data_IF_761045273704
#
_entry.id   IF_761045273704
#
_cell.length_a   1.000
_cell.length_b   1.000
_cell.length_c   1.000
_cell.angle_alpha   90.00
_cell.angle_beta   90.00
_cell.angle_gamma   90.00
#
_symmetry.space_group_name_H-M   'P 1'
#
loop_
_entity.id
_entity.type
_entity.pdbx_description
1 polymer ?
#
# COMPACT_ATOMS: atom_id res chain seq x y z
N UNK A 1 50.06 -26.75 -12.53
CA UNK A 1 48.45 -27.37 -13.42
C UNK A 1 47.65 -28.38 -12.53
N UNK A 2 46.45 -27.63 -12.62
CA UNK A 2 45.80 -26.54 -12.65
C UNK A 2 44.52 -26.25 -11.73
N UNK A 3 44.24 -25.02 -11.56
CA UNK A 3 43.23 -24.66 -10.78
C UNK A 3 41.93 -25.34 -10.80
N UNK A 4 41.48 -25.26 -9.71
CA UNK A 4 40.07 -25.76 -9.31
C UNK A 4 39.46 -24.32 -8.57
N UNK A 5 38.36 -23.44 -9.60
CA UNK A 5 37.80 -22.47 -9.40
C UNK A 5 36.51 -22.22 -8.77
N UNK A 6 36.68 -21.09 -7.89
CA UNK A 6 35.92 -20.67 -7.20
C UNK A 6 34.23 -20.89 -7.17
N UNK A 7 33.35 -21.79 -6.43
CA UNK A 7 31.79 -21.20 -6.17
C UNK A 7 31.68 -19.96 -5.56
N UNK A 8 31.42 -19.23 -6.21
CA UNK A 8 31.11 -17.27 -5.98
C UNK A 8 29.37 -17.59 -5.58
N UNK A 9 28.89 -17.85 -4.28
CA UNK A 9 27.32 -17.32 -4.43
C UNK A 9 27.12 -16.15 -5.12
N UNK A 10 26.35 -16.31 -6.20
CA UNK A 10 25.13 -15.67 -6.97
C UNK A 10 23.89 -15.40 -6.08
N UNK A 11 24.47 -14.16 -4.92
CA UNK A 11 22.81 -13.51 -4.79
C UNK A 11 22.36 -12.75 -5.72
N UNK A 12 21.16 -13.45 -6.91
CA UNK A 12 20.32 -12.76 -7.45
C UNK A 12 19.48 -11.36 -6.89
N UNK A 13 20.25 -10.36 -6.86
CA UNK A 13 19.62 -9.35 -6.41
C UNK A 13 18.08 -9.06 -7.36
N UNK A 14 16.88 -8.67 -6.85
CA UNK A 14 15.94 -8.94 -7.90
C UNK A 14 15.52 -7.26 -7.29
N UNK A 15 16.26 -6.20 -8.13
CA UNK A 15 17.05 -5.21 -7.89
C UNK A 15 16.44 -4.22 -9.08
N UNK A 16 17.20 -4.76 -10.32
CA UNK A 16 16.74 -3.54 -11.24
C UNK A 16 16.17 -3.05 -12.25
N UNK A 17 14.59 -3.94 -12.19
CA UNK A 17 13.69 -3.20 -13.17
C UNK A 17 12.78 -2.04 -11.70
N UNK A 18 13.42 -1.76 -11.07
CA UNK A 18 12.40 -0.73 -10.29
C UNK A 18 13.26 0.48 -10.59
N UNK A 19 14.43 0.79 -10.36
CA UNK A 19 15.45 1.74 -10.88
C UNK A 19 15.13 2.11 -12.71
N UNK A 20 15.12 1.24 -13.17
CA UNK A 20 14.56 1.00 -14.74
C UNK A 20 13.47 1.94 -14.79
N UNK A 21 12.68 1.78 -14.13
CA UNK A 21 11.11 2.40 -13.86
C UNK A 21 11.16 4.10 -14.00
N UNK A 22 12.19 4.03 -12.51
CA UNK A 22 12.24 5.49 -12.01
C UNK A 22 13.24 6.45 -12.66
N UNK A 23 14.02 6.08 -13.70
CA UNK A 23 14.70 7.00 -14.67
C UNK A 23 13.39 7.28 -15.79
N UNK A 24 12.29 6.20 -16.51
CA UNK A 24 11.62 7.01 -17.31
C UNK A 24 10.73 7.85 -16.86
N UNK A 25 10.38 8.31 -15.90
CA UNK A 25 9.60 9.43 -15.33
C UNK A 25 9.69 10.79 -14.84
N UNK A 26 10.98 11.00 -15.19
CA UNK A 26 11.37 12.43 -14.73
C UNK A 26 10.89 13.84 -15.45
N UNK A 27 9.69 13.70 -15.88
CA UNK A 27 9.20 15.18 -16.62
C UNK A 27 8.48 15.71 -15.19
N UNK A 28 9.41 16.47 -14.81
CA UNK A 28 8.57 17.63 -14.00
C UNK A 28 7.18 18.17 -14.40
N UNK A 29 6.35 17.30 -14.78
CA UNK A 29 5.45 18.30 -15.29
C UNK A 29 3.72 18.22 -14.74
N UNK A 30 2.60 18.62 -14.62
CA UNK A 30 1.34 18.50 -14.09
C UNK A 30 1.00 17.37 -14.47
N UNK A 31 0.12 16.85 -13.59
CA UNK A 31 -0.63 15.41 -13.38
C UNK A 31 -1.46 15.58 -14.78
N UNK A 32 -1.58 14.13 -15.94
CA UNK A 32 -1.91 14.27 -17.13
C UNK A 32 -3.69 14.86 -16.90
N UNK A 33 -4.17 15.73 -17.73
CA UNK A 33 -5.54 16.39 -17.62
C UNK A 33 -6.75 15.16 -18.08
N UNK A 34 -5.69 14.51 -18.83
CA UNK A 34 -6.55 13.42 -19.89
C UNK A 34 -7.10 12.10 -19.01
N UNK A 35 -6.70 11.97 -17.88
CA UNK A 35 -7.10 10.56 -16.72
C UNK A 35 -7.77 10.98 -15.55
N UNK A 36 -8.26 12.50 -15.42
CA UNK A 36 -8.79 12.99 -14.23
C UNK A 36 -10.08 12.19 -13.86
N UNK A 37 -11.09 11.93 -15.12
CA UNK A 37 -12.11 10.84 -14.33
C UNK A 37 -11.72 10.00 -13.88
N UNK A 38 -11.12 9.07 -14.58
CA UNK A 38 -10.71 7.81 -13.97
C UNK A 38 -9.82 7.83 -12.76
N UNK A 39 -9.02 8.62 -12.65
CA UNK A 39 -8.16 8.95 -11.54
C UNK A 39 -9.07 8.78 -10.14
N UNK A 40 -10.24 9.95 -10.29
CA UNK A 40 -11.45 10.18 -9.16
C UNK A 40 -12.13 8.62 -9.13
N UNK A 41 -12.10 7.98 -9.97
CA UNK A 41 -13.35 6.82 -10.06
C UNK A 41 -11.95 5.56 -9.01
N UNK A 42 -10.65 5.50 -9.24
CA UNK A 42 -9.51 5.54 -8.44
C UNK A 42 -10.13 5.42 -6.63
N UNK A 43 -10.00 6.72 -6.82
CA UNK A 43 -9.82 7.26 -5.07
C UNK A 43 -10.81 7.32 -4.52
N UNK A 44 -11.60 7.16 -5.44
CA UNK A 44 -13.20 6.93 -4.45
C UNK A 44 -13.58 5.55 -4.19
N UNK A 45 -13.40 4.34 -5.10
CA UNK A 45 -12.98 3.46 -4.79
C UNK A 45 -12.26 3.28 -3.57
N UNK A 46 -11.11 3.74 -3.29
CA UNK A 46 -10.39 4.01 -2.08
C UNK A 46 -10.84 4.42 -0.68
N UNK A 47 -11.78 5.40 -1.26
CA UNK A 47 -12.18 6.41 -0.20
C UNK A 47 -13.48 5.29 0.62
N UNK A 48 -14.71 4.83 -0.50
CA UNK A 48 -15.30 4.27 -0.09
C UNK A 48 -15.14 2.57 0.60
N UNK A 49 -13.56 2.19 0.36
CA UNK A 49 -13.25 0.98 0.91
C UNK A 49 -12.77 1.33 2.41
N UNK A 50 -12.13 2.55 2.69
CA UNK A 50 -12.23 3.25 3.73
C UNK A 50 -13.36 3.95 4.18
N UNK A 51 -14.67 3.66 4.26
CA UNK A 51 -15.86 4.17 4.80
C UNK A 51 -15.51 5.53 5.16
N UNK A 52 -14.86 6.20 4.21
CA UNK A 52 -14.54 7.74 4.51
C UNK A 52 -15.51 8.50 4.99
N UNK A 53 -16.99 8.91 4.49
CA UNK A 53 -17.89 9.21 4.86
C UNK A 53 -18.38 9.12 6.79
N UNK A 54 -18.63 7.74 7.09
CA UNK A 54 -19.33 6.96 8.26
C UNK A 54 -18.20 7.84 9.37
N UNK A 55 -16.82 8.03 8.96
CA UNK A 55 -15.51 8.75 10.12
C UNK A 55 -15.57 9.99 9.92
N UNK A 56 -16.19 10.68 8.78
CA UNK A 56 -16.08 12.19 8.75
C UNK A 56 -14.71 12.44 8.80
N UNK A 57 -14.28 12.24 7.63
CA UNK A 57 -12.55 12.63 7.41
C UNK A 57 -13.32 14.13 6.39
N UNK A 58 -11.60 14.53 6.78
CA UNK A 58 -10.99 15.69 6.01
C UNK A 58 -10.37 15.41 5.41
N UNK A 59 -10.37 15.58 4.11
CA UNK A 59 -10.10 14.95 2.71
C UNK A 59 -9.06 16.07 2.59
N UNK A 60 -8.25 15.80 1.92
CA UNK A 60 -7.17 16.56 1.47
C UNK A 60 -7.80 16.91 -0.18
N UNK A 61 -7.45 17.92 -0.77
CA UNK A 61 -7.89 18.35 -1.80
C UNK A 61 -7.49 17.04 -3.05
N UNK A 62 -8.49 17.34 -3.89
CA UNK A 62 -8.42 15.84 -4.73
C UNK A 62 -7.18 15.41 -5.63
N UNK A 63 -6.93 16.63 -6.06
CA UNK A 63 -5.45 16.96 -6.82
C UNK A 63 -4.41 16.47 -6.32
N UNK A 64 -3.98 16.54 -4.64
CA UNK A 64 -3.39 15.77 -3.73
C UNK A 64 -3.67 14.15 -3.84
N UNK A 65 -4.83 13.66 -3.70
CA UNK A 65 -5.04 12.41 -3.56
C UNK A 65 -4.55 11.77 -5.05
N UNK A 66 -4.74 12.28 -6.39
CA UNK A 66 -4.76 12.14 -7.28
C UNK A 66 -3.38 11.79 -7.52
N UNK A 67 -2.30 12.61 -6.70
CA UNK A 67 -0.73 12.48 -7.23
C UNK A 67 -0.26 10.87 -6.35
N UNK A 68 -1.28 10.68 -5.80
CA UNK A 68 -1.19 9.13 -4.56
C UNK A 68 -0.79 8.05 -6.16
N UNK A 69 -1.40 8.19 -6.90
CA UNK A 69 -1.82 7.07 -7.88
C UNK A 69 -0.51 6.77 -8.69
N UNK A 70 0.83 8.26 -8.81
CA UNK A 70 1.53 8.05 -9.45
C UNK A 70 3.32 7.82 -9.28
N UNK A 71 3.03 6.39 -8.93
CA UNK A 71 4.42 6.11 -7.88
C UNK A 71 5.78 6.17 -8.72
N UNK A 72 5.41 6.37 -9.93
CA UNK A 72 6.72 6.73 -10.52
C UNK A 72 6.64 8.27 -11.23
N UNK A 73 6.42 9.04 -10.17
CA UNK A 73 6.46 10.39 -10.86
C UNK A 73 7.36 11.21 -9.92
N UNK A 74 8.26 11.91 -9.34
CA UNK A 74 8.51 12.98 -8.23
C UNK A 74 7.85 13.79 -7.86
N UNK A 75 6.41 13.35 -8.00
CA UNK A 75 5.92 14.37 -7.23
C UNK A 75 5.86 15.08 -5.69
N UNK A 76 5.61 15.94 -5.36
CA UNK A 76 5.39 16.53 -4.02
C UNK A 76 4.28 16.70 -3.40
N UNK A 77 3.35 16.02 -2.28
CA UNK A 77 2.50 16.29 -1.90
C UNK A 77 2.71 17.35 -0.96
N UNK A 78 1.40 18.33 -0.81
CA UNK A 78 1.24 19.74 -0.21
C UNK A 78 0.32 18.84 0.77
N UNK A 79 0.57 19.26 1.95
CA UNK A 79 -0.19 19.08 2.92
C UNK A 79 0.21 20.01 4.62
N UNK A 80 -0.88 20.82 5.20
CA UNK A 80 -0.45 21.33 5.83
C UNK A 80 0.98 22.52 5.46
N UNK A 81 0.92 23.19 4.77
CA UNK A 81 2.04 23.89 4.51
C UNK A 81 3.56 23.16 4.66
N UNK A 82 3.62 21.80 4.39
CA UNK A 82 4.72 21.21 4.17
C UNK A 82 4.89 20.31 3.09
N UNK A 83 5.51 19.95 2.61
CA UNK A 83 6.00 18.83 1.56
C UNK A 83 6.29 17.54 1.85
N UNK A 84 5.12 16.73 1.18
CA UNK A 84 6.30 15.24 1.46
C UNK A 84 6.96 14.67 0.33
N UNK A 85 7.48 14.23 0.08
CA UNK A 85 7.83 12.85 -1.18
C UNK A 85 6.98 11.87 -1.04
N UNK A 86 6.59 11.31 -2.62
CA UNK A 86 6.15 9.78 -2.14
C UNK A 86 6.74 8.35 -1.42
N UNK A 87 7.62 8.46 -1.24
CA UNK A 87 8.76 7.36 -0.78
C UNK A 87 8.11 7.41 0.90
N UNK A 88 8.23 8.82 1.43
CA UNK A 88 8.09 8.96 2.56
C UNK A 88 6.72 8.96 3.50
N UNK A 89 5.79 9.29 2.55
CA UNK A 89 4.37 9.05 2.71
C UNK A 89 3.98 7.12 2.48
N UNK A 90 4.73 6.35 1.67
CA UNK A 90 4.36 5.27 1.61
C UNK A 90 5.22 4.45 2.74
N UNK A 91 6.25 4.96 3.59
CA UNK A 91 6.85 4.14 4.36
C UNK A 91 6.19 4.86 5.65
N UNK A 92 5.52 5.54 6.09
CA UNK A 92 4.92 6.47 6.73
C UNK A 92 3.41 5.44 6.96
N UNK A 93 2.69 5.53 5.95
CA UNK A 93 1.05 4.36 5.55
C UNK A 93 1.33 3.44 5.65
N UNK A 94 2.68 2.59 5.41
CA UNK A 94 3.19 0.91 6.04
C UNK A 94 3.30 0.70 7.36
N UNK A 95 3.86 1.94 7.57
CA UNK A 95 4.40 1.83 9.13
C UNK A 95 2.77 1.68 10.11
N UNK A 96 2.08 2.70 9.74
CA UNK A 96 0.95 2.82 10.52
C UNK A 96 0.00 1.91 10.09
N UNK A 97 -0.18 1.28 8.84
CA UNK A 97 -0.79 -0.14 8.80
C UNK A 97 -0.45 -1.11 9.55
N UNK A 98 1.14 -0.89 9.55
CA UNK A 98 1.71 -2.28 10.24
C UNK A 98 1.06 -2.33 11.77
N UNK A 99 1.35 -0.92 12.47
CA UNK A 99 1.12 -1.15 13.98
C UNK A 99 -0.41 -1.10 14.39
N UNK A 100 -1.27 -0.59 13.19
CA UNK A 100 -2.19 -1.52 13.49
C UNK A 100 -2.62 -2.65 13.51
N UNK A 101 -2.50 -3.48 12.74
CA UNK A 101 -2.39 -4.73 12.80
C UNK A 101 -1.78 -5.12 13.57
N UNK A 102 -0.98 -5.40 14.22
CA UNK A 102 -0.32 -5.64 15.57
C UNK A 102 -1.16 -5.66 16.90
N UNK A 103 -1.76 -4.12 16.72
CA UNK A 103 -2.69 -3.64 17.66
C UNK A 103 -3.94 -5.01 17.71
N UNK A 104 -4.34 -4.91 16.53
CA UNK A 104 -5.70 -5.53 16.18
C UNK A 104 -5.73 -6.96 16.37
N UNK A 105 -4.12 -7.53 16.12
CA UNK A 105 -4.09 -8.87 16.35
C UNK A 105 -4.01 -9.33 18.20
N UNK A 106 -3.49 -8.25 18.86
CA UNK A 106 -3.28 -8.40 20.63
C UNK A 106 -4.94 -8.19 20.65
N UNK A 107 -5.58 -7.53 20.15
CA UNK A 107 -7.13 -7.33 20.66
C UNK A 107 -7.51 -8.61 20.65
N UNK A 108 -7.63 -9.14 19.30
CA UNK A 108 -8.39 -10.57 18.71
C UNK A 108 -8.20 -11.78 19.25
N UNK A 109 -7.44 -11.38 20.27
CA UNK A 109 -6.37 -12.92 20.82
C UNK A 109 -6.45 -14.25 20.26
N UNK A 110 -6.00 -13.54 18.76
CA UNK A 110 -5.46 -15.22 17.99
C UNK A 110 -4.28 -16.12 18.15
N UNK A 111 -3.72 -15.59 18.49
CA UNK A 111 -3.02 -16.46 19.87
C UNK A 111 -2.91 -17.16 20.11
N UNK A 112 -4.25 -17.74 20.89
CA UNK A 112 -5.02 -19.25 20.79
C UNK A 112 -5.64 -19.91 20.34
N UNK A 113 -5.62 -19.71 18.98
CA UNK A 113 -6.10 -19.94 17.69
C UNK A 113 -5.19 -21.60 17.01
N UNK A 114 -3.98 -21.52 17.71
CA UNK A 114 -2.25 -22.25 17.43
C UNK A 114 -2.87 -23.53 17.04
N UNK A 115 -4.08 -24.82 16.77
CA UNK A 115 -4.17 -25.82 16.19
C UNK A 115 -4.64 -25.18 14.78
N UNK A 116 -4.06 -25.95 13.54
CA UNK A 116 -4.11 -26.25 12.40
C UNK A 116 -3.91 -24.54 11.58
N UNK A 117 -3.33 -24.32 12.13
CA UNK A 117 -2.75 -22.52 11.06
C UNK A 117 -2.43 -23.20 9.41
N UNK A 118 -2.70 -22.41 8.92
CA UNK A 118 -2.06 -22.12 7.43
C UNK A 118 -0.69 -21.50 7.90
N UNK A 119 -0.05 -21.57 6.75
CA UNK A 119 1.73 -21.58 6.30
C UNK A 119 1.39 -19.30 6.56
N UNK A 120 0.13 -18.91 5.98
CA UNK A 120 0.04 -17.51 6.22
C UNK A 120 -0.48 -16.91 7.19
N UNK A 121 -1.25 -17.74 7.81
CA UNK A 121 -1.59 -17.32 9.11
C UNK A 121 -0.57 -17.24 9.95
N UNK A 122 0.27 -18.82 10.20
CA UNK A 122 1.52 -18.42 10.98
C UNK A 122 2.43 -17.52 10.84
N UNK A 123 2.68 -17.34 9.36
CA UNK A 123 3.94 -15.88 8.89
C UNK A 123 3.25 -14.60 9.67
N UNK A 124 1.88 -14.66 9.83
CA UNK A 124 1.12 -12.91 10.23
C UNK A 124 1.36 -13.25 11.70
N UNK A 125 1.32 -14.22 12.41
CA UNK A 125 1.38 -14.00 13.33
C UNK A 125 2.75 -13.56 14.42
N UNK A 126 4.04 -14.06 13.31
CA UNK A 126 5.52 -13.54 13.70
C UNK A 126 5.60 -12.00 13.30
N UNK A 127 4.34 -11.53 12.49
CA UNK A 127 4.19 -9.78 12.15
C UNK A 127 4.79 -10.26 10.56
N UNK A 128 5.15 -10.90 10.19
CA UNK A 128 5.80 -11.43 8.31
C UNK A 128 4.61 -11.69 7.97
N UNK A 129 4.79 -10.83 6.50
CA UNK A 129 3.33 -11.00 5.62
C UNK A 129 2.53 -10.17 5.68
N UNK A 130 2.28 -9.22 6.45
CA UNK A 130 1.18 -7.95 6.57
C UNK A 130 0.85 -7.41 5.40
N UNK A 131 2.15 -7.36 4.85
CA UNK A 131 1.72 -6.92 3.23
C UNK A 131 0.82 -8.04 2.53
N UNK A 132 0.98 -9.42 2.61
CA UNK A 132 0.38 -10.32 1.72
C UNK A 132 -0.80 -10.42 2.48
N UNK A 133 -1.52 -10.09 3.20
CA UNK A 133 -2.90 -9.85 4.55
C UNK A 133 -3.39 -9.11 3.59
N UNK A 134 -2.97 -7.98 3.91
CA UNK A 134 -3.62 -6.62 3.17
C UNK A 134 -3.52 -6.56 1.75
N UNK A 135 -2.71 -7.08 0.87
CA UNK A 135 -2.85 -7.51 -0.48
C UNK A 135 -4.34 -7.97 -0.93
N UNK A 136 -4.15 -9.67 -0.06
CA UNK A 136 -5.57 -10.34 -0.28
C UNK A 136 -6.67 -9.53 -0.11
N UNK A 137 -6.72 -8.60 1.40
CA UNK A 137 -7.64 -8.02 1.75
C UNK A 137 -8.27 -6.68 0.57
N UNK A 138 -7.49 -6.13 -0.33
CA UNK A 138 -7.89 -5.32 -0.89
C UNK A 138 -8.26 -6.16 -2.35
N UNK A 139 -7.74 -6.90 -2.73
CA UNK A 139 -8.39 -8.35 -3.54
C UNK A 139 -9.96 -8.18 -3.41
N UNK A 140 -10.08 -8.89 -2.72
CA UNK A 140 -11.73 -8.77 -1.61
C UNK A 140 -12.68 -7.71 -1.89
N UNK A 141 -12.14 -6.83 -1.68
CA UNK A 141 -12.51 -5.61 -1.75
C UNK A 141 -12.66 -5.24 -3.46
N UNK A 142 -12.23 -6.11 -3.98
CA UNK A 142 -12.55 -5.06 -5.57
C UNK A 142 -11.39 -3.58 -5.86
N UNK A 143 -10.44 -3.54 -5.25
CA UNK A 143 -9.47 -2.25 -4.83
C UNK A 143 -8.09 -3.11 -5.75
N UNK A 144 -8.15 -2.87 -7.09
CA UNK A 144 -7.20 -3.23 -8.27
C UNK A 144 -6.69 -2.01 -8.92
N UNK A 145 -5.61 -1.96 -9.40
CA UNK A 145 -5.20 -1.22 -10.76
C UNK A 145 -5.16 -0.10 -10.11
N UNK A 146 -4.85 -0.01 -8.96
CA UNK A 146 -4.68 1.56 -8.34
C UNK A 146 -3.41 2.64 -8.87
N UNK A 147 -2.22 2.04 -9.14
CA UNK A 147 -1.21 2.67 -9.59
C UNK A 147 -1.33 2.70 -11.19
N UNK A 148 -0.90 4.11 -11.42
CA UNK A 148 -1.00 4.50 -12.85
C UNK A 148 0.56 4.31 -13.34
N UNK A 149 0.45 3.59 -14.22
CA UNK A 149 2.10 3.02 -15.18
C UNK A 149 2.47 3.94 -16.25
N UNK A 150 3.51 4.62 -16.35
CA UNK A 150 3.60 5.03 -17.63
C UNK A 150 3.28 3.86 -19.62
N UNK A 151 3.82 2.98 -18.82
CA UNK A 151 3.97 1.60 -19.76
C UNK A 151 2.75 0.67 -19.44
N UNK A 152 2.37 0.04 -20.04
CA UNK A 152 0.98 -1.40 -20.44
C UNK A 152 0.94 -2.02 -19.29
N UNK A 153 -0.29 -2.23 -18.98
CA UNK A 153 -0.80 -3.34 -17.90
C UNK A 153 -0.05 -4.70 -18.39
N UNK A 154 -0.06 -5.16 -19.35
CA UNK A 154 0.45 -6.32 -20.00
C UNK A 154 2.20 -6.54 -20.16
N UNK A 155 2.63 -5.79 -19.69
CA UNK A 155 3.73 -6.03 -19.55
C UNK A 155 4.85 -5.66 -18.19
N UNK A 156 4.09 -5.36 -17.08
CA UNK A 156 3.98 -6.00 -16.15
C UNK A 156 3.50 -7.01 -15.39
N UNK A 157 4.27 -7.58 -14.23
CA UNK A 157 4.51 -8.74 -13.68
C UNK A 157 2.84 -8.42 -12.51
N UNK A 158 2.12 -9.64 -12.60
CA UNK A 158 0.92 -9.36 -11.24
C UNK A 158 1.52 -8.98 -10.14
N UNK A 159 2.68 -9.16 -9.79
CA UNK A 159 3.27 -9.45 -8.46
C UNK A 159 3.83 -7.87 -8.43
N UNK A 160 4.51 -7.35 -9.40
CA UNK A 160 4.70 -5.76 -9.77
C UNK A 160 3.42 -4.69 -9.46
N UNK A 161 2.03 -5.37 -10.46
CA UNK A 161 1.25 -4.70 -9.83
C UNK A 161 0.71 -4.32 -8.37
N UNK A 162 0.46 -5.70 -8.21
CA UNK A 162 -0.04 -5.86 -6.95
C UNK A 162 0.76 -4.85 -5.63
N UNK A 163 2.52 -4.99 -5.86
CA UNK A 163 3.17 -3.85 -5.23
C UNK A 163 3.17 -2.78 -5.72
N UNK A 164 2.94 -1.75 -6.57
CA UNK A 164 2.26 -0.01 -6.61
C UNK A 164 0.87 -0.22 -6.24
N UNK A 165 0.07 -1.16 -6.48
CA UNK A 165 -1.31 -0.67 -5.77
C UNK A 165 -1.07 -0.71 -4.20
N UNK A 166 -0.31 -1.95 -3.96
CA UNK A 166 -0.02 -1.44 -2.34
C UNK A 166 0.32 -0.05 -1.72
N UNK A 167 1.68 0.51 -2.55
CA UNK A 167 2.28 1.21 -2.51
C UNK A 167 1.19 2.65 -2.52
N UNK A 168 0.65 2.28 -3.71
CA UNK A 168 -0.53 3.67 -3.65
C UNK A 168 -1.38 3.71 -2.00
N UNK A 169 -1.87 2.47 -2.43
CA UNK A 169 -2.60 2.58 -0.65
C UNK A 169 -2.24 3.13 0.55
N UNK A 170 -0.62 2.67 0.33
CA UNK A 170 0.21 3.61 1.65
C UNK A 170 -0.08 4.91 1.74
N UNK A 171 0.20 5.35 0.49
CA UNK A 171 0.33 6.76 0.45
C UNK A 171 -0.90 7.79 0.79
N UNK A 172 -2.11 7.06 0.04
CA UNK A 172 -3.15 7.55 0.38
C UNK A 172 -3.78 7.53 2.01
N UNK A 173 -3.24 6.15 2.41
CA UNK A 173 -3.64 6.57 4.09
C UNK A 173 -2.77 7.44 4.73
N UNK A 174 -1.27 7.35 4.43
CA UNK A 174 -0.68 8.21 5.12
C UNK A 174 -1.29 10.01 5.14
N UNK A 175 -1.29 10.05 3.64
CA UNK A 175 -2.33 11.51 3.39
C UNK A 175 -3.60 11.75 3.89
N UNK A 176 -4.19 10.85 4.50
CA UNK A 176 -5.65 11.03 5.10
C UNK A 176 -4.95 10.84 6.43
N UNK A 177 -3.87 10.44 7.32
CA UNK A 177 -3.73 10.29 8.52
C UNK A 177 -2.56 11.57 8.77
N UNK A 178 -2.00 12.26 7.79
CA UNK A 178 -1.90 14.11 7.94
C UNK A 178 -3.18 15.07 8.23
N UNK A 179 -4.05 14.83 7.47
CA UNK A 179 -5.35 15.60 7.62
C UNK A 179 -6.77 15.28 8.96
N UNK A 180 -6.10 14.07 9.57
CA UNK A 180 -7.29 13.50 10.66
C UNK A 180 -6.32 13.36 12.03
N UNK A 181 -7.20 13.38 12.80
CA UNK A 181 -6.83 12.96 14.39
C UNK A 181 -6.23 11.55 14.29
N UNK A 182 -5.27 11.22 14.76
CA UNK A 182 -5.05 10.21 14.67
C UNK A 182 -5.66 9.52 15.60
N UNK A 183 -6.45 9.41 16.37
CA UNK A 183 -8.03 8.38 17.40
C UNK A 183 -8.60 8.00 16.34
N UNK A 184 -9.21 9.37 15.47
CA UNK A 184 -10.31 8.93 14.05
C UNK A 184 -9.39 8.08 12.98
N UNK A 185 -8.20 8.17 12.64
CA UNK A 185 -7.54 7.16 11.91
C UNK A 185 -7.47 5.74 12.23
N UNK A 186 -7.08 5.54 13.94
CA UNK A 186 -6.85 4.38 14.23
C UNK A 186 -7.85 3.79 14.39
N UNK A 187 -9.16 4.08 14.48
CA UNK A 187 -10.38 3.47 14.51
C UNK A 187 -10.62 3.13 13.21
N UNK A 188 -10.58 3.90 12.36
CA UNK A 188 -10.92 3.72 10.50
C UNK A 188 -10.18 2.38 10.17
N UNK A 189 -8.99 2.58 10.40
CA UNK A 189 -8.11 1.64 9.94
C UNK A 189 -8.17 0.36 10.52
N UNK A 190 -8.56 -0.11 12.35
CA UNK A 190 -9.09 -0.99 13.01
C UNK A 190 -10.09 -1.70 12.35
N UNK A 191 -11.05 -0.94 12.08
CA UNK A 191 -12.37 -1.43 11.93
C UNK A 191 -12.71 -1.54 10.25
N UNK A 192 -12.13 -0.97 9.22
CA UNK A 192 -12.77 -0.77 7.80
C UNK A 192 -11.46 -1.42 7.25
N UNK A 193 -10.40 -1.82 8.06
CA UNK A 193 -8.74 -2.44 7.07
C UNK A 193 -8.40 -3.91 8.15
N UNK A 194 -8.45 -3.69 9.18
CA UNK A 194 -7.55 -4.54 9.74
C UNK A 194 -8.47 -5.28 10.53
N UNK A 195 -9.58 -5.47 11.45
CA UNK A 195 -10.16 -6.82 12.20
C UNK A 195 -10.66 -7.22 10.50
N UNK A 196 -11.54 -6.08 9.36
CA UNK A 196 -11.58 -7.43 8.58
C UNK A 196 -10.62 -8.58 7.92
N UNK A 197 -9.97 -7.79 7.77
CA UNK A 197 -8.09 -8.65 7.02
C UNK A 197 -7.85 -9.80 7.90
N UNK A 198 -7.99 -9.65 9.00
CA UNK A 198 -7.39 -10.59 10.42
C UNK A 198 -8.62 -11.87 10.30
N UNK A 199 -10.03 -11.14 10.73
CA UNK A 199 -11.40 -12.11 10.40
C UNK A 199 -11.14 -12.81 9.22
N UNK A 200 -11.23 -12.30 8.14
CA UNK A 200 -10.90 -13.13 7.02
C UNK A 200 -10.31 -14.16 6.91
N UNK A 201 -8.87 -13.59 7.14
CA UNK A 201 -7.67 -14.67 7.32
C UNK A 201 -8.08 -16.12 7.93
N UNK A 202 -8.39 -15.79 9.38
CA UNK A 202 -8.28 -16.38 10.37
C UNK A 202 -10.07 -17.55 10.51
N UNK A 203 -10.79 -17.13 9.93
CA UNK A 203 -12.55 -17.26 9.47
C UNK A 203 -12.99 -17.04 10.46
N UNK A 204 -13.40 -15.70 11.11
CA UNK A 204 -14.03 -15.51 12.08
C UNK A 204 -15.12 -14.50 11.92
#
# INVERSE_FOLDING_TARGET
>A
MRDIVMLRNTVLSATPCIRTLANIARTRGSLPKRNQQEDDERISCILNVLNATKYELILPPISQLRKCLYVSKSSRFKIDSRFYGFARLELEGSTLLKSEFIATKSQLNVMNMRKNMTSLQKAFMTNHRTREVLSRFLRTKGVKKLARFPLPHYELSSNAITRMDLSVFYTVVACLAHCNEKMVMSELIQNEITKPAIRKLFRL
#
